data_IF_597924817147
#
_entry.id   IF_597924817147
#
_cell.length_a   1.000
_cell.length_b   1.000
_cell.length_c   1.000
_cell.angle_alpha   90.00
_cell.angle_beta   90.00
_cell.angle_gamma   90.00
#
_symmetry.space_group_name_H-M   'P 1'
#
loop_
_entity.id
_entity.type
_entity.pdbx_description
1 polymer ?
#
# COMPACT_ATOMS: atom_id res chain seq x y z
N UNK A 1 2.43 2.00 16.26
CA UNK A 1 2.85 0.69 15.38
C UNK A 1 3.29 0.80 14.12
N UNK A 2 4.16 0.29 13.37
CA UNK A 2 4.34 0.56 12.45
C UNK A 2 4.07 -0.91 11.43
N UNK A 3 3.96 -0.33 10.10
CA UNK A 3 3.36 -1.35 8.98
C UNK A 3 4.17 -1.30 8.15
N UNK A 4 4.92 -2.53 7.57
CA UNK A 4 5.49 -2.37 6.29
C UNK A 4 4.03 -2.74 5.04
N UNK A 5 4.42 -1.92 4.31
CA UNK A 5 3.46 -1.89 2.97
C UNK A 5 4.12 -1.82 1.77
N UNK A 6 3.51 -2.10 0.53
CA UNK A 6 4.00 -2.03 -0.51
C UNK A 6 3.01 -1.53 -1.66
N UNK A 7 3.34 -1.01 -2.78
CA UNK A 7 2.09 -0.81 -3.69
C UNK A 7 2.04 -2.52 -4.66
N UNK A 8 1.36 -2.94 -4.47
CA UNK A 8 1.14 -4.06 -5.71
C UNK A 8 0.62 -3.81 -7.08
N UNK A 9 1.47 -4.11 -8.15
CA UNK A 9 0.52 -3.22 -9.53
C UNK A 9 0.23 -4.72 -9.70
N UNK A 10 -1.22 -4.62 -10.33
CA UNK A 10 -2.09 -5.97 -10.31
C UNK A 10 -1.93 -6.13 -11.47
N UNK A 11 -1.41 -5.43 -13.28
CA UNK A 11 -1.01 -5.50 -13.99
C UNK A 11 0.01 -6.38 -14.65
N UNK A 12 1.43 -5.97 -14.34
CA UNK A 12 2.76 -6.47 -13.70
C UNK A 12 2.73 -7.53 -12.85
N UNK A 13 2.07 -7.92 -12.28
CA UNK A 13 2.11 -8.91 -11.20
C UNK A 13 3.18 -8.85 -10.18
N UNK A 14 3.26 -7.59 -9.50
CA UNK A 14 4.41 -7.61 -8.86
C UNK A 14 4.26 -6.58 -7.83
N UNK A 15 5.14 -6.13 -6.74
CA UNK A 15 5.50 -5.79 -5.61
C UNK A 15 6.49 -4.33 -6.36
N UNK A 16 6.24 -3.40 -5.98
CA UNK A 16 7.14 -2.16 -5.75
C UNK A 16 7.98 -2.21 -4.82
N UNK A 17 8.79 -0.82 -4.41
CA UNK A 17 9.44 -0.95 -2.88
C UNK A 17 8.54 -0.99 -1.46
N UNK A 18 9.39 -1.88 -0.80
CA UNK A 18 8.62 -1.54 0.34
C UNK A 18 8.48 -0.66 1.45
N UNK A 19 7.75 0.32 1.84
CA UNK A 19 7.53 1.51 2.89
C UNK A 19 7.41 1.39 4.05
N UNK A 20 7.24 1.63 5.21
CA UNK A 20 7.05 1.96 6.64
C UNK A 20 6.00 3.20 6.83
N UNK A 21 5.33 2.97 7.65
CA UNK A 21 4.55 3.89 7.86
C UNK A 21 3.89 3.57 9.55
N UNK A 22 3.28 4.93 10.52
CA UNK A 22 2.52 3.90 11.40
C UNK A 22 1.13 4.27 11.10
N UNK A 23 0.42 3.33 11.37
CA UNK A 23 -0.88 3.08 11.59
C UNK A 23 -2.07 4.09 11.23
N UNK A 24 -1.43 5.36 12.46
CA UNK A 24 -2.25 5.92 12.68
C UNK A 24 -2.07 7.22 11.52
N UNK A 25 -1.08 7.28 10.51
CA UNK A 25 -0.96 7.99 9.22
C UNK A 25 -1.20 7.67 8.03
N UNK A 26 -1.29 5.90 8.08
CA UNK A 26 -0.76 5.15 7.06
C UNK A 26 -1.83 5.72 6.16
N UNK A 27 -3.91 5.66 6.32
CA UNK A 27 -4.90 6.04 5.47
C UNK A 27 -4.53 7.72 4.66
N UNK A 28 -3.84 8.03 5.71
CA UNK A 28 -3.91 9.84 4.93
C UNK A 28 -2.68 10.04 4.02
N UNK A 29 -2.12 8.98 4.26
CA UNK A 29 -0.86 9.13 3.34
C UNK A 29 -1.00 8.17 2.52
N UNK A 30 -2.05 7.04 2.16
CA UNK A 30 -2.33 6.43 0.55
C UNK A 30 -3.34 7.59 -0.03
N UNK A 31 -4.51 8.20 0.75
CA UNK A 31 -5.01 9.47 0.12
C UNK A 31 -4.20 10.09 -0.53
N UNK A 32 -3.42 10.98 -0.07
CA UNK A 32 -1.96 11.82 -0.39
C UNK A 32 -1.69 11.01 -1.24
N UNK A 33 -1.09 10.18 -1.77
CA UNK A 33 -0.47 8.89 -2.62
C UNK A 33 -1.65 9.00 -3.71
N UNK A 34 -3.03 8.82 -3.47
CA UNK A 34 -3.69 8.54 -4.73
C UNK A 34 -3.62 9.97 -5.40
N UNK A 35 -3.71 11.14 -4.65
CA UNK A 35 -4.27 12.12 -5.01
C UNK A 35 -2.98 13.15 -6.07
N UNK A 36 -1.70 12.57 -5.49
CA UNK A 36 -0.59 13.55 -5.84
C UNK A 36 -0.24 12.41 -7.50
N UNK A 37 -0.48 11.29 -7.69
CA UNK A 37 -0.46 10.31 -8.48
C UNK A 37 -0.99 10.90 -9.53
N UNK A 38 -0.45 11.06 -10.83
CA UNK A 38 -1.28 10.62 -12.12
C UNK A 38 -2.31 9.31 -12.27
N UNK A 39 -3.11 9.90 -13.04
CA UNK A 39 -4.58 9.01 -12.85
C UNK A 39 -3.83 7.70 -13.91
N UNK A 40 -2.84 7.81 -14.50
CA UNK A 40 -2.17 6.15 -15.63
C UNK A 40 -1.75 6.04 -14.78
N UNK A 41 -0.97 6.23 -13.69
CA UNK A 41 0.59 5.92 -13.06
C UNK A 41 0.18 4.91 -11.69
N UNK A 42 -1.40 5.56 -11.58
CA UNK A 42 -2.18 4.53 -10.35
C UNK A 42 -3.12 3.49 -10.48
N UNK A 43 -3.61 3.76 -12.15
CA UNK A 43 -4.31 2.47 -12.36
C UNK A 43 -4.04 1.14 -12.24
N UNK A 44 -4.55 0.32 -11.72
CA UNK A 44 -4.46 -1.29 -11.81
C UNK A 44 -3.27 -1.34 -10.48
N UNK A 45 -3.16 0.01 -9.48
CA UNK A 45 -2.29 -0.63 -8.26
C UNK A 45 -3.42 -0.29 -7.40
N UNK A 46 -2.79 -1.22 -6.26
CA UNK A 46 -3.11 -1.37 -4.88
C UNK A 46 -2.01 -1.05 -4.05
N UNK A 47 -2.29 -0.82 -2.40
CA UNK A 47 -1.46 -0.18 -1.26
C UNK A 47 -1.75 -2.18 -0.46
N UNK A 48 -0.70 -2.69 -0.30
CA UNK A 48 -0.70 -4.09 0.53
C UNK A 48 0.02 -4.15 1.77
N UNK A 49 -0.72 -4.60 2.83
CA UNK A 49 -0.05 -5.07 4.03
C UNK A 49 0.74 -6.29 3.99
N UNK A 50 2.41 -6.15 4.11
CA UNK A 50 3.29 -7.03 4.36
C UNK A 50 3.52 -7.61 5.36
N UNK A 51 3.46 -6.60 6.30
CA UNK A 51 4.09 -6.79 7.79
C UNK A 51 4.24 -5.96 8.96
N UNK A 52 4.86 -6.59 9.74
CA UNK A 52 4.48 -5.17 10.94
C UNK A 52 5.97 -5.22 11.06
N UNK A 53 6.56 -3.74 11.91
CA UNK A 53 7.67 -3.37 11.57
C UNK A 53 7.77 -3.00 13.23
N UNK A 54 8.75 -3.36 14.18
CA UNK A 54 9.86 -2.86 15.14
C UNK A 54 10.96 -2.20 15.17
N UNK A 55 11.42 -1.08 15.37
CA UNK A 55 12.49 -0.55 15.18
C UNK A 55 14.00 -1.18 15.83
N UNK A 56 13.66 -2.30 16.96
CA UNK A 56 14.14 -2.96 17.14
C UNK A 56 14.61 -4.52 17.08
N UNK A 57 13.97 -5.18 16.08
CA UNK A 57 13.88 -6.34 15.74
C UNK A 57 13.88 -6.23 14.00
N UNK A 58 13.12 -5.00 13.36
CA UNK A 58 13.34 -5.26 12.14
C UNK A 58 11.56 -5.55 11.80
N UNK A 59 11.35 -6.75 10.92
CA UNK A 59 10.04 -6.71 10.10
C UNK A 59 9.74 -7.93 11.42
N UNK A 60 8.70 -7.84 11.99
CA UNK A 60 8.40 -8.91 13.18
C UNK A 60 7.30 -9.75 12.94
N UNK A 61 6.43 -9.02 12.16
CA UNK A 61 5.62 -10.10 11.50
C UNK A 61 5.33 -10.23 9.89
N UNK A 62 5.46 -11.11 8.96
CA UNK A 62 5.25 -11.09 7.56
C UNK A 62 3.87 -11.92 7.78
N UNK A 63 2.74 -11.20 6.96
CA UNK A 63 1.31 -11.89 6.59
C UNK A 63 1.58 -12.35 5.41
N UNK A 64 0.84 -12.87 4.57
CA UNK A 64 0.04 -13.11 3.18
C UNK A 64 -0.45 -11.55 2.95
N UNK A 65 0.28 -10.97 1.76
CA UNK A 65 0.27 -9.94 1.49
C UNK A 65 -1.65 -9.18 1.71
N UNK A 66 -2.27 -8.12 2.22
CA UNK A 66 -3.52 -8.14 2.41
C UNK A 66 -3.85 -7.10 1.63
N UNK A 67 -4.53 -6.11 0.84
CA UNK A 67 -5.31 -5.41 -0.11
C UNK A 67 -5.83 -4.75 1.14
N UNK A 68 -5.08 -3.37 1.80
CA UNK A 68 -5.64 -2.47 2.72
C UNK A 68 -6.26 -0.98 1.91
N UNK A 69 -5.73 -0.69 0.74
CA UNK A 69 -6.09 0.42 -0.62
C UNK A 69 -6.19 0.22 -1.67
N UNK A 70 -7.75 0.62 -2.16
CA UNK A 70 -7.10 0.90 -4.02
C UNK A 70 -6.67 2.18 -3.95
N UNK A 71 -5.80 2.45 -5.11
CA UNK A 71 -5.27 3.39 -5.42
C UNK A 71 -6.22 4.14 -6.63
N UNK A 72 -6.63 2.96 -7.62
CA UNK A 72 -7.45 3.06 -8.58
C UNK A 72 -8.64 3.69 -8.13
N UNK A 73 -9.53 4.81 -8.80
CA UNK A 73 -10.72 5.27 -9.13
C UNK A 73 -11.56 4.55 -10.16
N UNK A 74 -11.68 2.78 -9.74
CA UNK A 74 -13.10 2.16 -10.47
C UNK A 74 -13.82 2.96 -9.94
N UNK A 75 -14.29 3.71 -10.70
CA UNK A 75 -15.89 3.89 -11.01
C UNK A 75 -16.25 2.87 -10.81
N UNK A 76 -17.28 2.19 -9.90
CA UNK A 76 -17.96 1.12 -9.79
C UNK A 76 -18.82 1.48 -10.99
N UNK A 77 -18.75 0.36 -12.04
CA UNK A 77 -19.80 0.07 -13.01
C UNK A 77 -21.24 0.53 -12.58
N UNK A 78 -22.09 1.13 -13.31
CA UNK A 78 -23.41 1.05 -12.72
C UNK A 78 -24.09 0.19 -12.86
#
# INVERSE_FOLDING_TARGET
MMNVYAIYDRLAETYGNPFILDVKVAKRTFEWMKRDTELQQRQDKEVRLLGTWNPEKGIETVYTPEKVYELDDKQEEQ
#
